data_IF_521814984443
#
_entry.id   IF_521814984443
#
_cell.length_a   1.000
_cell.length_b   1.000
_cell.length_c   1.000
_cell.angle_alpha   90.00
_cell.angle_beta   90.00
_cell.angle_gamma   90.00
#
_symmetry.space_group_name_H-M   'P 1'
#
loop_
_entity.id
_entity.type
_entity.pdbx_description
1 polymer ?
#
# COMPACT_ATOMS: atom_id res chain seq x y z
N UNK A 1 -15.51 -8.77 -26.17
CA UNK A 1 -14.96 -10.81 -25.13
C UNK A 1 -14.31 -10.29 -24.10
N UNK A 2 -14.69 -10.99 -23.40
CA UNK A 2 -14.21 -11.15 -22.22
C UNK A 2 -13.03 -12.14 -22.19
N UNK A 3 -11.51 -11.89 -22.36
CA UNK A 3 -10.80 -12.55 -22.40
C UNK A 3 -10.56 -13.66 -21.32
N UNK A 4 -10.35 -15.11 -21.50
CA UNK A 4 -10.61 -15.95 -20.50
C UNK A 4 -9.16 -16.24 -19.18
N UNK A 5 -9.62 -16.55 -18.35
CA UNK A 5 -8.25 -16.74 -17.51
C UNK A 5 -7.00 -17.84 -18.03
N UNK A 6 -5.95 -17.65 -18.16
CA UNK A 6 -5.26 -18.85 -18.38
C UNK A 6 -5.34 -19.52 -17.17
N UNK A 7 -5.34 -20.66 -18.05
CA UNK A 7 -5.14 -22.35 -17.25
C UNK A 7 -4.12 -22.47 -16.31
N UNK A 8 -2.87 -21.46 -16.43
CA UNK A 8 -1.80 -22.06 -15.97
C UNK A 8 -1.57 -20.58 -14.71
N UNK A 9 -2.38 -19.94 -14.68
CA UNK A 9 -2.11 -18.91 -13.92
C UNK A 9 -3.33 -20.04 -12.25
N UNK A 10 -2.70 -19.22 -11.19
CA UNK A 10 -3.49 -19.61 -10.02
C UNK A 10 -5.20 -19.02 -9.89
N UNK A 11 -5.58 -19.64 -9.09
CA UNK A 11 -6.82 -19.47 -8.98
C UNK A 11 -7.07 -17.47 -8.94
N UNK A 12 -8.43 -16.84 -9.22
CA UNK A 12 -8.52 -15.89 -9.13
C UNK A 12 -9.07 -15.11 -7.45
N UNK A 13 -8.06 -14.82 -6.85
CA UNK A 13 -8.24 -13.78 -5.35
C UNK A 13 -9.09 -12.78 -5.52
N UNK A 14 -9.70 -12.86 -4.23
CA UNK A 14 -11.13 -12.05 -3.84
C UNK A 14 -11.20 -10.60 -4.01
N UNK A 15 -9.64 -9.97 -4.19
CA UNK A 15 -9.15 -8.86 -4.27
C UNK A 15 -8.72 -8.78 -6.26
N UNK A 16 -9.29 -8.52 -7.35
CA UNK A 16 -8.33 -8.70 -8.82
C UNK A 16 -8.28 -7.38 -9.65
N UNK A 17 -7.72 -6.79 -9.87
CA UNK A 17 -7.72 -5.87 -10.22
C UNK A 17 -7.18 -6.39 -12.27
N UNK A 18 -8.31 -5.36 -12.77
CA UNK A 18 -7.98 -5.77 -14.30
C UNK A 18 -7.61 -4.52 -15.19
N UNK A 19 -6.20 -4.34 -15.19
CA UNK A 19 -5.64 -2.97 -15.90
C UNK A 19 -5.71 -3.64 -17.53
N UNK A 20 -5.91 -4.56 -18.04
CA UNK A 20 -5.44 -5.12 -19.12
C UNK A 20 -6.36 -6.15 -19.45
N UNK A 21 -7.87 -6.25 -19.71
CA UNK A 21 -8.04 -7.86 -20.54
C UNK A 21 -7.49 -8.33 -21.04
N UNK A 22 -6.44 -8.48 -22.00
CA UNK A 22 -5.61 -9.35 -22.66
C UNK A 22 -4.14 -8.87 -21.96
N UNK A 23 -3.82 -8.87 -21.13
CA UNK A 23 -2.67 -8.70 -20.30
C UNK A 23 -2.48 -9.99 -20.17
N UNK A 24 -0.89 -10.24 -20.37
CA UNK A 24 -0.47 -11.71 -20.59
C UNK A 24 0.78 -11.06 -18.87
N UNK A 25 0.48 -10.49 -17.79
CA UNK A 25 1.17 -10.56 -17.05
C UNK A 25 0.33 -10.67 -15.98
N UNK A 26 0.31 -11.13 -15.24
CA UNK A 26 -0.14 -11.13 -13.38
C UNK A 26 0.97 -10.86 -12.35
N UNK A 27 0.24 -9.86 -11.71
CA UNK A 27 1.45 -9.37 -10.59
C UNK A 27 0.20 -9.96 -9.22
N UNK A 28 1.54 -10.14 -8.33
CA UNK A 28 0.92 -11.04 -6.75
C UNK A 28 1.05 -10.04 -6.19
N UNK A 29 0.59 -9.71 -5.16
CA UNK A 29 0.52 -9.15 -4.00
C UNK A 29 0.15 -9.03 -2.90
N UNK A 30 0.29 -8.44 -1.88
CA UNK A 30 -0.22 -8.82 -0.19
C UNK A 30 -0.99 -7.72 0.52
N UNK A 31 -2.01 -7.55 0.54
CA UNK A 31 -2.75 -6.81 2.01
C UNK A 31 -2.49 -7.34 3.06
N UNK A 32 -1.85 -6.28 3.61
CA UNK A 32 -1.92 -6.55 5.38
C UNK A 32 -2.47 -6.20 5.87
N UNK A 33 -4.12 -6.81 6.31
CA UNK A 33 -5.28 -6.36 6.94
C UNK A 33 -4.73 -6.00 8.46
N UNK A 34 -5.01 -4.59 8.98
CA UNK A 34 -4.71 -3.93 10.65
C UNK A 34 -5.89 -4.43 11.07
N UNK A 35 -6.07 -5.19 12.25
CA UNK A 35 -6.83 -5.53 13.02
C UNK A 35 -8.06 -4.16 12.87
N UNK A 36 -7.88 -2.94 13.27
CA UNK A 36 -8.74 -1.68 12.61
C UNK A 36 -9.72 -1.81 11.63
N UNK A 37 -9.49 -2.46 11.05
CA UNK A 37 -10.20 -2.32 9.43
C UNK A 37 -11.48 -3.07 9.48
N UNK A 38 -11.23 -3.88 10.53
CA UNK A 38 -12.26 -5.58 10.51
C UNK A 38 -14.05 -4.80 11.01
N UNK A 39 -14.13 -3.52 11.79
CA UNK A 39 -14.71 -2.62 12.44
C UNK A 39 -16.43 -1.79 11.38
N UNK A 40 -15.73 -1.93 9.96
CA UNK A 40 -16.13 -1.39 9.20
C UNK A 40 -17.21 -2.50 8.52
N UNK A 41 -17.06 -3.82 8.98
CA UNK A 41 -18.01 -4.79 8.02
C UNK A 41 -19.43 -4.72 9.15
N UNK A 42 -19.47 -4.51 10.22
CA UNK A 42 -20.54 -4.74 11.01
C UNK A 42 -21.22 -3.43 11.18
N UNK A 43 -22.43 -3.23 11.09
CA UNK A 43 -23.39 -1.91 11.42
C UNK A 43 -23.34 -0.49 10.46
N UNK A 44 -23.62 -0.49 9.34
CA UNK A 44 -23.74 1.08 8.93
C UNK A 44 -24.83 0.82 7.75
N UNK A 45 -26.10 0.92 8.81
CA UNK A 45 -27.71 1.26 8.17
C UNK A 45 -27.18 3.01 7.90
N UNK A 46 -28.24 3.27 6.49
CA UNK A 46 -27.06 4.40 5.74
C UNK A 46 -28.65 5.41 6.33
N UNK A 47 -28.24 6.41 7.25
CA UNK A 47 -29.01 7.64 7.54
C UNK A 47 -28.59 8.91 6.88
N UNK A 48 -29.25 8.97 5.55
CA UNK A 48 -29.03 10.55 5.16
C UNK A 48 -28.65 11.84 6.04
N UNK A 49 -27.56 12.60 6.03
CA UNK A 49 -27.60 14.07 6.54
C UNK A 49 -28.30 15.32 5.45
N UNK A 50 -29.77 15.63 6.44
CA UNK A 50 -30.11 16.60 5.68
C UNK A 50 -28.83 18.02 6.06
N UNK A 51 -28.98 18.57 4.73
CA UNK A 51 -28.51 20.34 4.96
C UNK A 51 -28.34 21.06 5.93
N UNK A 52 -27.81 22.45 5.78
CA UNK A 52 -28.04 23.70 6.61
C UNK A 52 -26.96 23.88 7.84
N UNK A 53 -25.81 24.54 7.86
CA UNK A 53 -25.61 25.68 7.13
C UNK A 53 -24.10 26.47 7.35
N UNK A 54 -23.77 26.77 6.71
CA UNK A 54 -22.32 27.89 6.71
C UNK A 54 -22.84 29.16 7.68
N UNK A 55 -21.48 29.01 9.07
CA UNK A 55 -21.44 30.24 9.25
C UNK A 55 -19.39 30.65 9.61
N UNK A 56 -18.88 31.89 9.27
CA UNK A 56 -17.45 32.03 9.30
C UNK A 56 -18.12 32.74 9.86
N UNK A 57 -17.01 32.66 11.00
CA UNK A 57 -16.35 33.67 12.22
C UNK A 57 -14.91 33.78 12.02
N UNK A 58 -13.97 34.67 12.03
CA UNK A 58 -12.91 35.49 11.93
C UNK A 58 -12.72 35.63 13.36
N UNK A 59 -11.17 35.55 14.45
CA UNK A 59 -11.04 36.66 15.05
C UNK A 59 -10.07 36.21 15.61
N UNK A 60 -8.94 37.58 16.11
CA UNK A 60 -7.74 37.97 15.85
C UNK A 60 -6.55 37.08 17.14
N UNK A 61 -5.76 37.04 17.50
CA UNK A 61 -4.51 37.83 18.04
C UNK A 61 -4.25 37.30 19.56
N UNK A 62 -3.50 36.35 20.04
CA UNK A 62 -2.82 36.76 21.35
C UNK A 62 -1.36 36.34 21.87
N UNK A 63 -0.57 36.89 21.00
CA UNK A 63 0.95 36.50 21.79
C UNK A 63 0.80 36.41 23.45
N UNK A 64 1.39 35.66 24.46
CA UNK A 64 2.97 35.68 24.26
C UNK A 64 3.47 34.40 25.14
N UNK A 65 4.83 33.96 25.83
CA UNK A 65 5.71 34.48 25.54
C UNK A 65 6.81 33.07 25.46
N UNK A 66 8.40 32.91 24.83
CA UNK A 66 9.14 31.80 25.02
C UNK A 66 9.88 31.73 26.47
N UNK A 67 9.48 30.58 27.01
CA UNK A 67 10.53 30.02 27.96
C UNK A 67 11.16 28.64 27.83
N UNK A 68 13.21 29.12 27.95
CA UNK A 68 13.65 28.39 28.14
C UNK A 68 13.88 27.42 29.61
N UNK A 69 13.54 26.24 29.18
CA UNK A 69 14.10 25.56 29.97
C UNK A 69 14.81 23.97 29.60
N UNK A 70 16.42 24.05 30.17
CA UNK A 70 17.61 23.27 29.61
C UNK A 70 17.52 21.84 30.43
N UNK A 71 17.11 20.75 30.15
CA UNK A 71 17.18 19.29 30.90
C UNK A 71 18.73 19.39 30.98
N UNK A 72 18.87 19.24 32.85
CA UNK A 72 20.28 18.79 33.20
C UNK A 72 20.06 16.79 33.66
N UNK A 73 20.99 16.66 32.98
CA UNK A 73 21.15 15.08 33.64
C UNK A 73 22.17 15.03 34.47
N UNK A 74 21.94 13.93 35.41
CA UNK A 74 22.89 13.65 36.53
C UNK A 74 22.85 11.61 36.18
N UNK A 75 24.20 11.11 35.61
CA UNK A 75 24.43 9.96 35.90
C UNK A 75 24.34 9.63 37.52
N UNK A 76 24.84 7.76 37.31
CA UNK A 76 25.91 7.33 38.69
C UNK A 76 24.41 6.84 39.63
N UNK A 77 25.09 5.06 39.75
CA UNK A 77 25.05 4.91 41.22
C UNK A 77 24.18 3.51 41.20
N UNK A 78 24.30 2.59 40.41
CA UNK A 78 24.08 1.20 41.48
C UNK A 78 25.18 0.73 43.08
N UNK A 79 24.47 -0.24 43.84
CA UNK A 79 23.92 -1.25 43.61
C UNK A 79 23.04 -1.66 44.62
N UNK A 80 22.70 -3.16 44.30
CA UNK A 80 21.48 -3.69 45.47
C UNK A 80 21.13 -4.24 46.87
N UNK A 81 20.34 -4.77 47.15
CA UNK A 81 20.57 -5.49 47.63
C UNK A 81 19.47 -6.81 47.24
N UNK A 82 19.17 -8.09 47.91
CA UNK A 82 18.48 -9.08 47.29
C UNK A 82 17.24 -8.95 48.44
N UNK A 83 15.99 -9.40 48.16
CA UNK A 83 15.04 -10.33 48.74
C UNK A 83 14.12 -10.92 48.18
N UNK A 84 14.26 -12.09 48.10
CA UNK A 84 12.99 -13.25 47.62
C UNK A 84 11.88 -13.02 48.07
N UNK A 85 11.00 -13.12 47.23
CA UNK A 85 9.36 -13.62 47.48
C UNK A 85 8.68 -13.81 45.87
N UNK A 86 8.71 -14.90 45.62
CA UNK A 86 7.91 -15.32 44.30
C UNK A 86 6.63 -15.44 44.65
N UNK A 87 5.69 -14.21 43.87
CA UNK A 87 4.59 -14.41 43.60
C UNK A 87 4.03 -14.07 42.43
N UNK A 88 4.49 -15.40 41.36
CA UNK A 88 4.22 -15.36 39.92
C UNK A 88 1.97 -15.43 40.00
N UNK A 89 2.25 -14.34 39.95
CA UNK A 89 0.17 -13.95 39.31
C UNK A 89 0.66 -14.65 38.30
N UNK A 90 -0.01 -15.81 37.82
CA UNK A 90 -0.19 -16.78 36.59
C UNK A 90 -1.27 -15.42 36.05
N UNK A 91 -1.11 -14.71 35.26
CA UNK A 91 -1.63 -14.22 34.50
C UNK A 91 -1.59 -14.97 33.46
N UNK A 92 -3.12 -15.96 33.11
CA UNK A 92 -3.75 -17.01 32.47
C UNK A 92 -4.37 -15.59 31.70
N UNK A 93 -4.11 -14.99 30.34
CA UNK A 93 -4.24 -13.98 29.59
C UNK A 93 -4.15 -14.51 28.20
N UNK A 94 -4.51 -14.83 27.64
CA UNK A 94 -4.53 -15.76 26.08
C UNK A 94 -4.10 -14.36 25.34
N UNK A 95 -3.18 -13.81 25.31
CA UNK A 95 -2.54 -13.08 24.43
C UNK A 95 -2.64 -13.56 23.18
N UNK A 96 -3.54 -13.93 22.23
CA UNK A 96 -3.69 -14.37 21.01
C UNK A 96 -3.26 -13.16 20.46
N UNK A 97 -1.60 -13.57 19.97
CA UNK A 97 -1.22 -13.19 19.08
C UNK A 97 -1.61 -12.95 17.56
N UNK A 98 -2.65 -11.94 17.32
CA UNK A 98 -3.82 -12.26 16.04
C UNK A 98 -2.62 -11.83 15.13
N UNK A 99 -1.96 -13.28 14.35
CA UNK A 99 -1.48 -12.98 13.28
C UNK A 99 -2.04 -11.96 12.18
N UNK A 100 -1.26 -10.98 11.88
CA UNK A 100 -1.58 -10.09 10.67
C UNK A 100 -2.47 -10.92 9.72
N UNK A 101 -4.07 -10.91 8.92
CA UNK A 101 -4.76 -11.46 8.04
C UNK A 101 -3.95 -10.65 6.87
N UNK A 102 -3.06 -11.48 5.94
CA UNK A 102 -2.78 -11.49 4.64
C UNK A 102 -3.92 -11.09 3.87
N UNK A 103 -4.55 -10.84 2.89
CA UNK A 103 -5.23 -10.67 1.83
C UNK A 103 -4.13 -11.10 0.22
N UNK A 104 -4.60 -12.04 -0.29
CA UNK A 104 -3.91 -11.74 -1.70
C UNK A 104 -4.61 -11.05 -2.52
N UNK A 105 -3.63 -10.25 -3.29
CA UNK A 105 -4.32 -9.24 -4.48
C UNK A 105 -3.70 -9.78 -5.80
N UNK A 106 -4.50 -9.28 -6.73
CA UNK A 106 -4.33 -9.65 -8.00
C UNK A 106 -3.87 -8.80 -8.92
N UNK A 107 -3.37 -8.52 -10.02
CA UNK A 107 -3.77 -7.68 -11.09
C UNK A 107 -2.73 -8.32 -12.29
N UNK A 108 -3.68 -7.99 -13.08
CA UNK A 108 -3.79 -8.06 -14.94
C UNK A 108 -3.19 -7.44 -15.58
N UNK A 109 -1.80 -7.59 -16.43
CA UNK A 109 -2.02 -6.08 -16.72
C UNK A 109 -0.83 -6.43 -18.05
N UNK A 110 -0.55 -5.36 -18.96
CA UNK A 110 0.19 -5.95 -19.94
C UNK A 110 1.73 -5.67 -19.73
N UNK A 111 2.28 -6.43 -20.73
CA UNK A 111 3.57 -6.52 -20.25
C UNK A 111 3.91 -5.20 -21.40
N UNK A 112 3.32 -5.14 -22.32
CA UNK A 112 4.01 -4.01 -23.29
C UNK A 112 3.61 -2.86 -22.65
N UNK A 113 2.90 -2.37 -22.04
CA UNK A 113 2.80 -1.21 -20.82
C UNK A 113 3.90 -1.23 -19.61
N UNK A 114 4.10 -1.92 -19.77
CA UNK A 114 5.19 -2.10 -18.13
C UNK A 114 6.43 -1.97 -18.96
N UNK A 115 6.92 -3.15 -20.30
CA UNK A 115 8.31 -2.76 -20.52
C UNK A 115 7.91 -1.31 -21.14
N UNK A 116 6.95 -0.57 -21.54
CA UNK A 116 7.40 1.10 -22.24
C UNK A 116 7.88 1.38 -21.19
N UNK A 117 6.98 1.41 -20.01
CA UNK A 117 7.36 2.52 -18.89
C UNK A 117 8.37 2.70 -17.74
N UNK A 118 8.73 1.19 -18.35
CA UNK A 118 9.67 0.67 -16.50
C UNK A 118 11.11 0.49 -17.45
N UNK A 119 12.00 0.49 -16.96
CA UNK A 119 14.04 0.06 -17.58
C UNK A 119 13.12 -1.21 -15.90
N UNK A 120 12.88 -1.66 -15.29
CA UNK A 120 12.90 -2.09 -14.13
C UNK A 120 12.29 -3.27 -14.62
N UNK A 121 10.89 -3.07 -14.94
CA UNK A 121 9.93 -3.98 -15.49
C UNK A 121 10.39 -4.80 -16.76
N UNK A 122 11.14 -3.90 -17.90
CA UNK A 122 11.88 -4.20 -18.90
C UNK A 122 12.99 -5.30 -18.86
N UNK A 123 13.28 -5.11 -18.10
CA UNK A 123 14.47 -6.09 -17.43
C UNK A 123 14.27 -7.23 -16.90
N UNK A 124 13.19 -7.31 -16.40
CA UNK A 124 12.45 -8.54 -15.33
C UNK A 124 11.64 -9.30 -16.29
N UNK A 125 10.83 -8.78 -17.38
CA UNK A 125 10.34 -9.35 -18.23
C UNK A 125 10.84 -9.77 -19.74
N UNK A 126 12.04 -9.74 -19.63
CA UNK A 126 13.36 -9.75 -20.63
C UNK A 126 13.94 -10.95 -20.00
N UNK A 127 14.39 -10.94 -19.01
CA UNK A 127 15.04 -12.35 -18.24
C UNK A 127 14.73 -13.75 -19.00
N UNK A 128 15.97 -14.70 -19.19
CA UNK A 128 15.48 -15.60 -19.56
C UNK A 128 14.43 -16.76 -19.18
N UNK A 129 13.68 -16.62 -17.75
CA UNK A 129 12.61 -17.31 -17.21
C UNK A 129 11.39 -16.67 -17.66
N UNK A 130 11.22 -15.38 -17.14
CA UNK A 130 10.16 -14.74 -17.62
C UNK A 130 9.67 -14.61 -19.17
N UNK A 131 10.74 -13.97 -19.82
CA UNK A 131 10.56 -14.13 -21.34
C UNK A 131 10.51 -15.02 -22.22
N UNK A 132 10.99 -16.61 -22.01
CA UNK A 132 10.84 -17.86 -21.73
C UNK A 132 9.08 -17.96 -21.74
N UNK A 133 8.63 -17.58 -20.74
CA UNK A 133 7.41 -18.09 -20.09
C UNK A 133 6.32 -17.24 -21.17
N UNK A 134 6.65 -16.03 -21.06
CA UNK A 134 5.70 -14.93 -22.21
C UNK A 134 6.11 -15.78 -23.49
N UNK A 135 7.14 -16.11 -24.65
CA UNK A 135 6.92 -16.36 -25.39
C UNK A 135 6.45 -17.90 -25.27
N UNK A 136 6.41 -19.44 -24.77
CA UNK A 136 5.86 -19.91 -24.68
C UNK A 136 4.63 -20.36 -24.40
N UNK A 137 4.38 -19.91 -23.54
CA UNK A 137 2.99 -20.03 -22.57
C UNK A 137 2.02 -18.54 -22.63
N UNK A 138 3.21 -17.33 -23.63
CA UNK A 138 2.05 -16.39 -23.91
C UNK A 138 1.89 -15.23 -22.50
N UNK A 139 2.09 -16.08 -21.29
CA UNK A 139 1.64 -15.06 -20.04
C UNK A 139 3.24 -15.64 -19.24
N UNK A 140 2.80 -14.85 -17.94
CA UNK A 140 3.43 -14.42 -17.00
C UNK A 140 3.22 -14.63 -15.32
N UNK A 141 3.48 -14.76 -14.59
CA UNK A 141 3.29 -14.26 -12.91
C UNK A 141 4.29 -14.19 -12.45
N UNK A 142 4.27 -12.78 -11.28
CA UNK A 142 5.19 -12.05 -11.13
C UNK A 142 4.82 -11.54 -9.50
N UNK A 143 5.30 -12.28 -8.22
CA UNK A 143 5.37 -11.97 -7.01
C UNK A 143 5.90 -10.46 -6.44
N UNK A 144 5.14 -9.77 -5.68
CA UNK A 144 5.40 -8.19 -5.43
C UNK A 144 4.88 -8.38 -3.86
N UNK A 145 6.02 -9.44 -3.27
CA UNK A 145 5.57 -8.85 -1.61
C UNK A 145 5.26 -7.95 -0.78
N UNK A 146 6.36 -7.35 -1.04
CA UNK A 146 6.72 -5.91 -0.66
C UNK A 146 5.84 -4.84 -1.35
N UNK A 147 5.02 -4.70 -2.31
CA UNK A 147 4.78 -3.52 -2.59
C UNK A 147 3.07 -3.76 -2.16
N UNK A 148 3.04 -1.99 -1.73
CA UNK A 148 1.78 -2.19 -1.07
C UNK A 148 0.50 -2.15 -2.76
N UNK A 149 -0.73 -2.21 -2.19
CA UNK A 149 -1.68 -2.61 -3.29
C UNK A 149 -2.36 -1.37 -4.44
N UNK A 150 -2.26 -0.53 -2.99
CA UNK A 150 -2.76 0.37 -3.59
C UNK A 150 -1.85 1.92 -4.23
N UNK A 151 -0.73 1.58 -4.10
CA UNK A 151 -0.09 2.54 -4.83
C UNK A 151 0.36 1.66 -5.80
N UNK A 152 0.52 0.59 -6.16
CA UNK A 152 0.48 -0.36 -7.10
C UNK A 152 -0.67 0.16 -8.51
N UNK A 153 -2.04 -0.10 -8.17
CA UNK A 153 -3.05 -0.07 -8.32
C UNK A 153 -3.05 1.66 -9.32
N UNK A 154 -2.31 2.60 -8.44
CA UNK A 154 -2.23 4.14 -8.82
C UNK A 154 -1.32 4.17 -10.01
N UNK A 155 0.22 3.55 -9.85
CA UNK A 155 0.63 3.44 -10.73
C UNK A 155 0.48 2.73 -11.93
N UNK A 156 -0.42 1.50 -12.00
CA UNK A 156 -0.54 0.58 -12.87
C UNK A 156 -1.54 1.51 -13.96
N UNK A 157 -2.84 2.26 -13.07
CA UNK A 157 -3.86 3.25 -14.08
C UNK A 157 -2.84 4.08 -15.00
N UNK A 158 -1.54 4.62 -14.02
CA UNK A 158 -0.66 5.53 -15.14
C UNK A 158 -0.26 5.04 -16.08
N UNK A 159 0.00 3.87 -15.71
CA UNK A 159 1.11 2.97 -17.12
C UNK A 159 -0.18 3.01 -18.32
N UNK A 160 -0.68 2.20 -18.01
CA UNK A 160 -1.93 1.85 -19.11
C UNK A 160 -2.96 2.97 -19.61
N UNK A 161 -2.15 4.18 -19.47
CA UNK A 161 -2.86 5.43 -19.70
C UNK A 161 -4.40 6.09 -19.37
N UNK A 162 -4.86 4.94 -18.59
CA UNK A 162 -5.85 5.34 -17.89
C UNK A 162 -5.92 6.71 -16.20
N UNK A 163 -5.69 7.57 -17.23
CA UNK A 163 -5.86 8.60 -16.18
C UNK A 163 -7.08 9.28 -15.26
N UNK A 164 -7.66 9.01 -15.88
CA UNK A 164 -9.42 9.37 -15.76
C UNK A 164 -9.49 8.59 -13.89
N UNK A 165 -8.71 7.43 -13.66
CA UNK A 165 -9.03 7.24 -12.40
C UNK A 165 -8.03 7.22 -11.75
N UNK A 166 -6.92 7.90 -11.92
CA UNK A 166 -5.63 8.11 -11.43
C UNK A 166 -6.39 9.46 -9.92
N UNK A 167 -6.17 9.10 -9.06
CA UNK A 167 -6.57 10.09 -7.71
C UNK A 167 -5.79 11.57 -8.09
N UNK A 168 -6.50 12.67 -8.43
CA UNK A 168 -6.04 13.90 -8.29
C UNK A 168 -5.64 14.54 -7.07
N UNK A 169 -5.72 14.13 -6.04
CA UNK A 169 -5.39 14.59 -4.53
C UNK A 169 -5.38 12.92 -3.99
N UNK A 170 -4.55 12.88 -2.75
CA UNK A 170 -3.49 11.68 -2.21
C UNK A 170 -3.24 12.61 -0.96
N UNK A 171 -2.85 11.65 0.33
CA UNK A 171 -2.05 12.17 1.13
C UNK A 171 -0.62 12.34 1.25
N UNK A 172 -0.70 12.45 2.32
CA UNK A 172 1.42 13.04 2.35
C UNK A 172 2.18 11.38 2.45
N UNK A 173 1.43 11.00 2.97
CA UNK A 173 1.78 9.64 3.27
C UNK A 173 1.97 8.52 2.33
N UNK A 174 0.63 8.73 1.22
CA UNK A 174 0.54 7.65 0.16
C UNK A 174 1.22 8.92 -1.03
N UNK A 175 1.55 9.86 -1.21
CA UNK A 175 2.62 10.54 -1.97
C UNK A 175 3.86 10.14 -1.79
N UNK A 176 4.39 10.24 -0.28
CA UNK A 176 5.70 9.60 -0.29
C UNK A 176 5.94 7.99 -0.26
N UNK A 177 5.14 7.07 -0.70
CA UNK A 177 4.78 6.05 -1.06
C UNK A 177 5.13 5.24 -2.49
N UNK A 178 4.13 6.46 -2.93
CA UNK A 178 4.48 6.48 -4.52
C UNK A 178 5.37 7.01 -5.05
N UNK A 179 6.28 7.98 -4.49
CA UNK A 179 7.16 8.46 -4.67
C UNK A 179 8.44 7.09 -5.01
N UNK A 180 8.48 6.43 -3.58
CA UNK A 180 9.62 5.76 -3.23
C UNK A 180 8.80 4.59 -4.43
N UNK A 181 7.98 3.75 -4.59
CA UNK A 181 7.57 3.30 -5.67
C UNK A 181 8.11 3.46 -7.27
N UNK A 182 7.65 4.81 -7.28
CA UNK A 182 8.20 5.55 -8.84
C UNK A 182 10.08 5.20 -8.83
N UNK A 183 10.80 5.85 -7.46
CA UNK A 183 11.84 5.64 -8.08
C UNK A 183 12.72 4.02 -7.93
N UNK A 184 12.07 3.21 -7.42
CA UNK A 184 12.37 1.67 -7.46
C UNK A 184 12.38 1.48 -8.94
N UNK A 185 10.51 1.61 -9.36
CA UNK A 185 10.49 0.96 -10.67
C UNK A 185 11.04 1.53 -11.78
N UNK A 186 11.62 2.68 -11.64
CA UNK A 186 12.20 3.64 -12.29
C UNK A 186 11.03 3.80 -13.44
N UNK A 187 9.83 4.81 -13.19
CA UNK A 187 8.69 4.94 -13.78
C UNK A 187 8.72 6.27 -14.05
N UNK A 188 9.71 7.11 -13.59
CA UNK A 188 9.28 8.66 -13.81
C UNK A 188 9.18 9.55 -15.26
N UNK A 189 9.45 8.85 -16.04
CA UNK A 189 9.07 9.21 -17.54
C UNK A 189 6.78 9.42 -17.58
N UNK A 190 6.70 7.98 -17.05
CA UNK A 190 5.39 7.79 -17.12
C UNK A 190 4.20 8.57 -16.11
N UNK A 191 4.95 8.97 -14.88
CA UNK A 191 4.24 9.82 -13.91
C UNK A 191 4.36 11.43 -13.84
N UNK A 192 5.20 11.93 -15.18
CA UNK A 192 5.60 13.42 -15.24
C UNK A 192 4.68 14.28 -15.52
N UNK A 193 3.49 13.89 -15.90
CA UNK A 193 2.38 14.79 -15.72
C UNK A 193 1.42 14.95 -14.72
N UNK A 194 1.71 13.92 -13.69
CA UNK A 194 1.70 14.25 -11.91
C UNK A 194 2.78 14.91 -11.34
N UNK A 195 3.64 14.77 -11.55
CA UNK A 195 4.41 15.84 -11.12
C UNK A 195 4.26 17.60 -10.14
N UNK A 196 3.82 18.21 -11.38
CA UNK A 196 3.08 19.29 -11.15
C UNK A 196 2.18 19.79 -11.07
N UNK A 197 1.33 18.94 -10.35
CA UNK A 197 -0.18 19.09 -9.69
C UNK A 197 -0.03 19.59 -8.26
#
# INVERSE_FOLDING_TARGET
MDAAWPQNWPTQADELHIFDPNGDVLLLLNRHLSTEDITDFVDREPSLPTQEDIEVVSAEEAAIPVAHFEPEAPELGSPLPSCSSSLSVSFDSPAEELEPRIQQVQMRVSSKHLVLASHTFRTSLSSFSAGHMLQTERNVTMPFPDEEPDVMVILLHIIHGQNSKVPRQVSLAMLTKLAAAVNYHRIQEAVELFSDI
#
